data_IF_130020561085
#
_entry.id   IF_130020561085
#
_cell.length_a   1.000
_cell.length_b   1.000
_cell.length_c   1.000
_cell.angle_alpha   90.00
_cell.angle_beta   90.00
_cell.angle_gamma   90.00
#
_symmetry.space_group_name_H-M   'P 1'
#
loop_
_entity.id
_entity.type
_entity.pdbx_description
1 polymer ?
#
# COMPACT_ATOMS: atom_id res chain seq x y z
N UNK A 1 1.22 -5.41 14.54
CA UNK A 1 2.34 -6.56 14.24
C UNK A 1 2.63 -6.00 12.45
N UNK A 2 3.37 -6.01 12.05
CA UNK A 2 3.62 -6.47 10.69
C UNK A 2 4.22 -8.03 9.99
N UNK A 3 2.74 -8.15 9.06
CA UNK A 3 2.66 -9.50 9.35
C UNK A 3 3.48 -9.60 7.17
N UNK A 4 4.82 -9.60 7.56
CA UNK A 4 5.71 -9.72 6.63
C UNK A 4 6.12 -11.31 5.85
N UNK A 5 5.63 -11.95 6.95
CA UNK A 5 5.75 -13.68 6.09
C UNK A 5 4.74 -13.63 5.85
N UNK A 6 3.14 -13.66 6.37
CA UNK A 6 2.44 -13.88 5.49
C UNK A 6 1.85 -13.22 3.67
N UNK A 7 2.95 -11.65 4.01
CA UNK A 7 2.78 -10.80 2.93
C UNK A 7 4.21 -11.97 2.08
N UNK A 8 5.03 -12.09 2.22
CA UNK A 8 5.92 -13.94 1.41
C UNK A 8 5.22 -14.99 1.02
N UNK A 9 4.34 -15.44 1.86
CA UNK A 9 3.80 -16.58 1.57
C UNK A 9 2.54 -16.29 0.41
N UNK A 10 1.82 -15.30 0.54
CA UNK A 10 0.89 -14.79 -0.03
C UNK A 10 1.81 -14.45 -2.21
N UNK A 11 2.93 -13.75 -2.00
CA UNK A 11 3.46 -13.13 -3.14
C UNK A 11 4.14 -14.37 -3.47
N UNK A 12 4.68 -15.76 -2.77
CA UNK A 12 4.69 -16.47 -3.85
C UNK A 12 3.81 -17.78 -4.64
N UNK A 13 2.54 -17.27 -4.16
CA UNK A 13 0.98 -17.89 -4.67
C UNK A 13 0.95 -16.98 -5.68
N UNK A 14 1.14 -15.59 -5.86
CA UNK A 14 0.85 -14.85 -6.68
C UNK A 14 2.14 -14.86 -7.74
N UNK A 15 3.47 -14.67 -7.56
CA UNK A 15 4.23 -15.95 -8.65
C UNK A 15 3.80 -16.59 -9.51
N UNK A 16 3.42 -17.86 -8.98
CA UNK A 16 2.96 -18.85 -9.37
C UNK A 16 1.37 -18.18 -10.78
N UNK A 17 0.96 -17.46 -10.05
CA UNK A 17 -0.03 -16.84 -10.93
C UNK A 17 0.57 -16.32 -12.00
N UNK A 18 1.44 -15.70 -11.86
CA UNK A 18 2.00 -14.44 -13.03
C UNK A 18 2.52 -15.58 -14.08
N UNK A 19 3.00 -16.69 -14.08
CA UNK A 19 3.50 -18.08 -14.61
C UNK A 19 2.80 -18.46 -15.50
N UNK A 20 1.27 -18.12 -15.41
CA UNK A 20 0.27 -19.21 -16.37
C UNK A 20 -0.85 -17.61 -16.48
N UNK A 21 -0.08 -16.33 -16.36
CA UNK A 21 -0.91 -15.23 -17.24
C UNK A 21 0.11 -13.70 -17.24
N UNK A 22 0.70 -13.71 -17.97
CA UNK A 22 1.23 -12.47 -18.44
C UNK A 22 0.57 -11.23 -18.61
N UNK A 23 -0.66 -11.16 -18.63
CA UNK A 23 -1.68 -9.97 -18.11
C UNK A 23 -1.91 -9.41 -16.73
N UNK A 24 -1.38 -10.42 -15.96
CA UNK A 24 -1.43 -10.34 -14.31
C UNK A 24 -0.49 -9.24 -13.25
N UNK A 25 -0.86 -8.10 -13.90
CA UNK A 25 0.45 -6.90 -12.67
C UNK A 25 -0.14 -7.18 -11.48
N UNK A 26 1.37 -7.19 -11.02
CA UNK A 26 0.90 -7.32 -9.70
C UNK A 26 2.25 -6.19 -8.97
N UNK A 27 1.88 -5.42 -7.86
CA UNK A 27 2.29 -4.24 -7.34
C UNK A 27 2.25 -4.10 -5.52
N UNK A 28 3.29 -4.11 -4.70
CA UNK A 28 3.23 -3.76 -3.04
C UNK A 28 2.88 -2.52 -2.68
N UNK A 29 1.94 -2.45 -2.29
CA UNK A 29 1.60 -1.27 -1.13
C UNK A 29 1.92 -1.65 0.20
N UNK A 30 2.51 -0.41 1.17
CA UNK A 30 3.23 -0.71 2.09
C UNK A 30 1.62 0.38 2.78
N UNK A 31 1.18 -0.17 3.67
CA UNK A 31 0.11 0.07 4.11
C UNK A 31 0.54 0.17 6.13
N UNK A 32 -0.29 1.48 6.75
CA UNK A 32 -0.72 1.17 8.59
C UNK A 32 1.05 1.31 9.10
N UNK A 33 2.32 1.71 8.52
CA UNK A 33 3.41 1.97 8.94
C UNK A 33 3.81 3.34 9.42
N UNK A 34 4.91 3.31 10.48
CA UNK A 34 4.85 5.08 10.93
C UNK A 34 6.03 4.29 10.44
N UNK A 35 6.13 5.34 9.28
CA UNK A 35 7.90 5.06 8.38
C UNK A 35 8.90 5.82 9.57
N UNK A 36 8.65 6.81 10.81
CA UNK A 36 9.65 6.98 11.59
C UNK A 36 10.30 6.21 12.56
N UNK A 37 9.56 5.26 12.72
CA UNK A 37 10.10 3.91 13.31
C UNK A 37 10.75 2.88 12.76
N UNK A 38 11.99 2.54 14.29
CA UNK A 38 13.27 1.90 13.17
C UNK A 38 12.23 0.21 12.14
N UNK A 39 11.28 0.04 12.97
CA UNK A 39 10.42 -1.12 12.32
C UNK A 39 10.17 -1.27 10.82
N UNK A 40 9.83 0.72 10.70
CA UNK A 40 9.70 0.69 9.39
C UNK A 40 10.24 0.71 8.55
N UNK A 41 11.12 1.23 8.67
CA UNK A 41 12.66 1.27 7.97
C UNK A 41 12.91 -0.10 7.59
N UNK A 42 13.32 -0.77 8.59
CA UNK A 42 13.67 -2.53 8.37
C UNK A 42 12.74 -3.09 7.69
N UNK A 43 11.37 -2.74 7.35
CA UNK A 43 10.16 -3.57 6.78
C UNK A 43 10.56 -3.10 5.29
N UNK A 44 10.53 -1.86 4.89
CA UNK A 44 11.35 -1.31 3.70
C UNK A 44 12.17 -1.94 3.35
N UNK A 45 13.31 -1.62 3.57
CA UNK A 45 14.44 -2.70 3.01
C UNK A 45 14.46 -3.97 2.74
N UNK A 46 13.47 -4.99 3.46
CA UNK A 46 13.17 -6.41 3.58
C UNK A 46 12.24 -6.20 2.26
N UNK A 47 11.37 -5.42 1.58
CA UNK A 47 10.93 -5.27 0.93
C UNK A 47 11.30 -5.22 -0.82
N UNK A 48 12.42 -4.16 -0.28
CA UNK A 48 13.26 -3.44 -1.70
C UNK A 48 14.07 -4.84 -2.07
N UNK A 49 14.38 -5.57 -1.21
CA UNK A 49 14.69 -7.08 -1.58
C UNK A 49 14.39 -7.93 -2.62
N UNK A 50 13.19 -7.97 -3.02
CA UNK A 50 11.80 -8.64 -3.41
C UNK A 50 12.09 -7.82 -4.97
N UNK A 51 12.96 -8.21 -5.85
CA UNK A 51 12.96 -7.63 -7.06
C UNK A 51 11.95 -8.30 -8.35
N UNK A 52 11.00 -9.53 -8.05
CA UNK A 52 10.30 -9.82 -8.60
C UNK A 52 8.55 -8.87 -8.71
N UNK A 53 8.09 -7.92 -7.48
CA UNK A 53 7.53 -7.63 -7.25
C UNK A 53 7.38 -5.75 -7.48
N UNK A 54 7.02 -4.68 -8.40
CA UNK A 54 7.23 -3.49 -7.80
C UNK A 54 6.70 -2.88 -7.02
N UNK A 55 7.50 -2.63 -5.64
CA UNK A 55 7.40 -1.96 -5.01
C UNK A 55 6.74 -0.70 -5.32
N UNK A 56 5.41 0.08 -4.82
CA UNK A 56 4.65 1.06 -5.20
C UNK A 56 5.92 2.03 -5.04
N UNK A 57 5.85 3.44 -4.94
CA UNK A 57 6.37 4.05 -4.12
C UNK A 57 5.41 5.52 -3.34
N UNK A 58 3.68 5.01 -3.36
CA UNK A 58 3.30 5.59 -3.01
C UNK A 58 2.83 4.74 -1.38
N UNK A 59 2.54 5.25 -0.63
CA UNK A 59 2.45 4.87 1.05
C UNK A 59 1.18 5.28 2.04
N UNK A 60 0.54 4.69 2.68
CA UNK A 60 -0.61 4.39 3.07
C UNK A 60 0.02 4.78 4.87
N UNK A 61 0.13 5.75 5.64
CA UNK A 61 0.74 5.85 6.70
C UNK A 61 -0.49 5.50 7.59
N UNK A 62 -0.40 5.49 8.99
CA UNK A 62 -1.67 5.26 9.81
C UNK A 62 -2.46 6.50 10.68
N UNK A 63 -3.42 6.73 10.74
CA UNK A 63 -4.31 7.96 10.45
C UNK A 63 -5.41 7.99 11.17
N UNK A 64 -6.40 8.35 12.35
CA UNK A 64 -7.41 8.48 12.25
C UNK A 64 -8.60 8.45 11.71
N UNK A 65 -8.39 9.22 10.61
CA UNK A 65 -9.20 9.52 9.30
C UNK A 65 -9.49 8.46 8.82
N UNK A 66 -8.61 7.30 8.86
CA UNK A 66 -8.81 6.20 8.22
C UNK A 66 -9.91 5.42 8.98
N UNK A 67 -9.88 5.02 10.40
CA UNK A 67 -11.00 4.56 11.08
C UNK A 67 -12.31 5.49 11.44
N UNK A 68 -11.78 6.75 11.20
CA UNK A 68 -13.31 7.71 11.07
C UNK A 68 -14.09 7.34 9.69
N UNK A 69 -13.00 7.35 8.54
CA UNK A 69 -13.84 7.26 7.22
C UNK A 69 -14.84 5.65 7.39
N UNK A 70 -14.20 4.55 7.83
CA UNK A 70 -14.87 3.05 8.24
C UNK A 70 -16.00 3.11 8.86
N UNK A 71 -15.78 4.01 10.08
CA UNK A 71 -17.27 4.37 11.21
C UNK A 71 -18.14 4.93 10.54
N UNK A 72 -18.14 6.24 9.38
CA UNK A 72 -18.71 6.83 8.80
C UNK A 72 -19.16 6.43 7.57
N UNK A 73 -19.09 5.11 7.43
CA UNK A 73 -19.09 4.80 6.02
C UNK A 73 -18.69 5.52 4.63
N UNK A 74 -17.98 6.02 4.79
CA UNK A 74 -17.75 6.87 3.68
C UNK A 74 -15.76 6.28 3.28
N UNK A 75 -15.37 6.99 2.55
CA UNK A 75 -14.07 7.21 1.65
C UNK A 75 -13.49 8.12 2.43
N UNK A 76 -12.10 8.19 2.61
CA UNK A 76 -11.17 8.90 3.25
C UNK A 76 -11.08 10.52 2.59
N UNK A 77 -11.29 10.30 1.14
CA UNK A 77 -10.94 11.39 0.37
C UNK A 77 -12.67 11.97 0.74
N UNK A 78 -13.77 11.66 0.84
CA UNK A 78 -14.65 12.46 1.80
C UNK A 78 -14.35 13.12 2.83
N UNK A 79 -14.12 12.68 3.85
CA UNK A 79 -14.03 13.00 5.37
C UNK A 79 -13.40 14.82 5.00
N UNK A 80 -14.08 15.01 6.15
CA UNK A 80 -13.31 16.78 5.98
C UNK A 80 -12.79 16.63 7.46
N UNK A 81 -11.96 17.92 7.55
CA UNK A 81 -11.23 18.25 8.91
C UNK A 81 -9.75 17.87 8.56
N UNK A 82 -8.95 19.30 9.39
CA UNK A 82 -7.10 19.00 9.32
C UNK A 82 -6.97 17.60 9.70
N UNK A 83 -7.33 16.57 10.16
CA UNK A 83 -6.76 15.48 10.44
C UNK A 83 -6.58 14.70 9.09
N UNK A 84 -7.77 15.24 7.77
CA UNK A 84 -7.68 14.41 6.75
C UNK A 84 -6.65 14.65 5.78
N UNK A 85 -6.52 15.95 5.69
CA UNK A 85 -5.42 16.50 4.49
C UNK A 85 -4.65 15.75 3.97
N UNK A 86 -3.49 15.15 4.85
CA UNK A 86 -2.57 14.10 4.53
C UNK A 86 -2.83 12.76 4.17
N UNK A 87 -3.95 11.96 5.11
CA UNK A 87 -4.26 10.61 4.74
C UNK A 87 -5.15 10.92 2.90
N UNK A 88 -5.93 12.06 2.49
CA UNK A 88 -6.43 12.08 1.02
C UNK A 88 -5.36 12.40 0.33
N UNK A 89 -3.94 13.20 0.22
CA UNK A 89 -3.31 13.72 -0.55
C UNK A 89 -2.21 12.11 -0.90
N UNK A 90 -2.30 10.84 0.23
CA UNK A 90 -1.77 10.24 0.17
C UNK A 90 -2.18 8.37 -0.65
N UNK A 91 -3.69 8.66 -0.55
CA UNK A 91 -4.72 8.01 -1.48
C UNK A 91 -5.03 8.35 -2.93
N UNK A 92 -5.14 9.61 -3.00
CA UNK A 92 -5.16 10.19 -4.45
C UNK A 92 -3.98 9.68 -4.83
N UNK A 93 -2.29 10.04 -4.35
CA UNK A 93 -1.16 9.54 -5.18
C UNK A 93 -1.37 8.48 -5.23
N UNK A 94 -1.73 7.41 -4.51
CA UNK A 94 -1.88 6.13 -4.71
C UNK A 94 -2.88 5.97 -5.75
N UNK A 95 -3.93 6.48 -5.90
CA UNK A 95 -4.73 6.23 -7.20
C UNK A 95 -3.86 6.73 -8.53
N UNK A 96 -3.43 8.01 -8.93
CA UNK A 96 -2.31 8.06 -9.74
C UNK A 96 -1.18 7.19 -10.40
N UNK A 97 -0.83 6.40 -8.91
CA UNK A 97 0.03 5.90 -9.50
C UNK A 97 -0.54 4.24 -10.02
N UNK A 98 -1.71 4.15 -9.23
CA UNK A 98 -2.18 2.76 -9.79
C UNK A 98 -2.39 2.97 -11.26
N UNK A 99 -3.11 4.30 -11.79
CA UNK A 99 -3.40 4.23 -13.32
C UNK A 99 -2.32 4.43 -13.71
N UNK A 100 -0.84 5.02 -13.59
CA UNK A 100 0.30 4.66 -13.99
C UNK A 100 0.49 3.02 -14.54
N UNK A 101 0.36 2.45 -13.48
CA UNK A 101 0.71 0.66 -13.62
C UNK A 101 -0.35 0.01 -14.19
N UNK A 102 -1.35 0.46 -14.31
CA UNK A 102 -2.06 -0.06 -15.28
C UNK A 102 -2.22 0.83 -16.86
N UNK A 103 -1.37 1.38 -17.39
CA UNK A 103 -1.07 2.33 -18.45
C UNK A 103 -2.32 3.17 -18.77
N UNK A 104 -2.75 4.01 -17.94
CA UNK A 104 -3.43 5.06 -17.64
C UNK A 104 -3.65 6.56 -17.78
#
# INVERSE_FOLDING_TARGET
ELDIESTVQFLKVVSLGMKRNDALKVSILINGINEQSVLGQTVLEQLEQWEDFKLLKSRLGQYQAFQDAVSSGLGVVEINGKTAVKPKKQVRALCDELLEVMGK
#
